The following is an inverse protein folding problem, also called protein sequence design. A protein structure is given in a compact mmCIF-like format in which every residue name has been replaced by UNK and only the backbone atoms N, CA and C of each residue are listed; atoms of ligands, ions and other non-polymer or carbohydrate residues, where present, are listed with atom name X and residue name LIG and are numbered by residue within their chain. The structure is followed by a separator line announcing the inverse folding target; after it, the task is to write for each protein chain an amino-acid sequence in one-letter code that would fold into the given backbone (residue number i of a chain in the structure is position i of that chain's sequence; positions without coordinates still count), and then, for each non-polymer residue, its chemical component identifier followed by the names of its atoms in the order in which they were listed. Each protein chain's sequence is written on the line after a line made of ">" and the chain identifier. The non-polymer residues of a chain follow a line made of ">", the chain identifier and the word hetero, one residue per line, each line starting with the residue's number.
data_IF_949247992702
#
_entry.id   IF_949247992702
#
_cell.length_a   1.000
_cell.length_b   1.000
_cell.length_c   1.000
_cell.angle_alpha   90.00
_cell.angle_beta   90.00
_cell.angle_gamma   90.00
#
_symmetry.space_group_name_H-M   'P 1'
#
loop_
_entity.id
_entity.type
_entity.pdbx_description
1 polymer ?
#
# COMPACT_ATOMS: atom_id res chain seq x y z
N UNK A 1 0.49 -4.07 19.79
CA UNK A 1 0.54 -4.15 18.66
C UNK A 1 -0.55 -4.03 17.59
N UNK A 2 -1.77 -4.89 17.82
CA UNK A 2 -2.73 -4.77 16.55
C UNK A 2 -2.99 -3.56 17.17
N UNK A 3 -4.13 -3.13 18.51
CA UNK A 3 -4.32 -1.70 18.38
C UNK A 3 -3.48 -0.44 17.76
N UNK A 4 -2.32 -0.50 17.81
CA UNK A 4 -1.46 0.48 16.83
C UNK A 4 -1.77 0.66 15.62
N UNK A 5 -1.57 -0.70 14.97
CA UNK A 5 -1.70 -1.15 13.79
C UNK A 5 -3.01 -0.56 13.31
N UNK A 6 -3.75 -1.05 13.81
CA UNK A 6 -5.20 -0.42 13.66
C UNK A 6 -5.83 1.77 13.76
N UNK A 7 -5.12 1.60 14.50
CA UNK A 7 -5.45 3.59 15.52
C UNK A 7 -4.62 3.64 13.70
N UNK A 8 -3.27 3.80 13.96
CA UNK A 8 -2.71 4.31 12.55
C UNK A 8 -3.30 3.86 10.77
N UNK A 9 -3.92 3.10 11.10
CA UNK A 9 -4.83 2.57 9.61
C UNK A 9 -5.50 4.15 9.17
N UNK A 10 -6.39 4.53 10.62
CA UNK A 10 -7.48 5.32 10.47
C UNK A 10 -6.88 7.10 9.97
N UNK A 11 -5.75 7.08 11.07
CA UNK A 11 -4.60 8.25 11.15
C UNK A 11 -4.33 8.55 9.37
N UNK A 12 -3.92 7.56 8.90
CA UNK A 12 -3.55 7.32 7.40
C UNK A 12 -4.35 7.33 6.56
N UNK A 13 -5.49 7.26 6.72
CA UNK A 13 -6.57 7.19 5.51
C UNK A 13 -7.59 8.73 5.88
N UNK A 14 -7.59 9.11 6.99
CA UNK A 14 -7.37 10.61 6.92
C UNK A 14 -6.24 11.58 6.08
N UNK A 15 -5.45 11.69 6.01
CA UNK A 15 -4.08 12.25 5.17
C UNK A 15 -4.45 11.38 3.64
N UNK A 16 -4.46 10.50 3.80
CA UNK A 16 -5.25 9.77 2.51
C UNK A 16 -6.13 10.43 1.37
N UNK A 17 -6.91 10.58 2.25
CA UNK A 17 -7.90 11.36 1.64
C UNK A 17 -8.19 12.75 1.46
N UNK A 18 -7.33 13.66 2.21
CA UNK A 18 -7.10 14.78 1.62
C UNK A 18 -6.21 14.94 0.67
N UNK A 19 -4.98 13.76 0.55
CA UNK A 19 -3.80 13.99 -0.44
C UNK A 19 -4.81 13.46 -1.56
N UNK A 20 -5.53 12.34 -1.55
CA UNK A 20 -6.07 11.95 -2.66
C UNK A 20 -7.39 13.33 -3.53
N UNK A 21 -8.12 13.81 -2.45
CA UNK A 21 -8.64 15.15 -3.35
C UNK A 21 -7.92 16.32 -3.84
N UNK A 22 -6.47 16.60 -3.11
CA UNK A 22 -5.77 17.29 -3.40
C UNK A 22 -5.17 17.11 -4.82
N UNK A 23 -4.79 15.66 -5.03
CA UNK A 23 -3.56 15.22 -6.17
C UNK A 23 -4.37 14.29 -7.36
N UNK A 24 -5.94 14.38 -6.92
CA UNK A 24 -6.66 13.47 -8.23
C UNK A 24 -8.07 14.52 -8.02
N UNK A 25 -9.35 14.42 -7.50
CA UNK A 25 -10.74 15.07 -7.60
C UNK A 25 -10.50 16.28 -7.90
N UNK A 26 -10.06 17.10 -7.27
CA UNK A 26 -9.85 18.49 -7.77
C UNK A 26 -8.75 18.57 -9.32
N UNK A 27 -7.89 18.23 -9.54
CA UNK A 27 -7.39 18.03 -10.91
C UNK A 27 -8.35 17.67 -11.76
N UNK A 28 -9.13 16.95 -11.50
CA UNK A 28 -10.17 16.30 -12.36
C UNK A 28 -11.58 17.05 -12.56
N UNK A 29 -11.67 17.68 -11.71
CA UNK A 29 -12.81 18.98 -11.60
C UNK A 29 -12.17 20.08 -12.23
N UNK A 30 -11.22 21.06 -11.56
CA UNK A 30 -10.46 22.13 -12.59
C UNK A 30 -10.23 22.35 -13.67
N UNK A 31 -9.46 21.29 -14.58
CA UNK A 31 -9.01 20.98 -15.46
C UNK A 31 -7.62 21.66 -15.42
N UNK A 32 -7.16 22.16 -14.44
CA UNK A 32 -5.90 23.05 -14.64
C UNK A 32 -4.76 23.08 -13.37
N UNK A 33 -3.91 22.79 -13.79
CA UNK A 33 -2.41 22.96 -13.11
C UNK A 33 -2.69 24.28 -11.81
N UNK A 34 -2.22 25.18 -11.98
CA UNK A 34 -2.46 26.92 -11.68
C UNK A 34 -3.52 25.91 -10.50
N UNK A 35 -4.50 26.58 -11.14
CA UNK A 35 -6.14 26.04 -10.04
C UNK A 35 -5.69 25.24 -9.03
N UNK A 36 -5.84 23.59 -9.19
CA UNK A 36 -5.21 23.13 -8.35
C UNK A 36 -3.69 23.14 -7.18
N UNK A 37 -3.22 23.46 -8.24
CA UNK A 37 -1.93 23.91 -6.87
C UNK A 37 -2.49 24.82 -5.50
N UNK A 38 -3.52 26.14 -6.32
CA UNK A 38 -3.74 26.90 -4.60
C UNK A 38 -4.35 25.95 -3.75
N UNK A 39 -5.17 24.72 -4.20
CA UNK A 39 -5.71 24.41 -2.98
C UNK A 39 -5.05 23.09 -2.63
N UNK A 40 -4.23 22.41 -3.28
CA UNK A 40 -2.93 21.69 -2.60
C UNK A 40 -2.21 22.36 -1.76
N UNK A 41 -1.96 23.93 -1.80
CA UNK A 41 -0.76 24.27 -1.04
C UNK A 41 -1.65 24.66 0.28
N UNK A 42 -3.15 24.67 0.19
CA UNK A 42 -3.73 25.47 1.69
C UNK A 42 -3.97 24.23 1.79
N UNK A 43 -4.15 22.97 1.74
CA UNK A 43 -4.01 21.62 2.48
C UNK A 43 -2.60 21.63 3.07
N UNK A 44 -1.98 21.66 2.62
CA UNK A 44 -0.30 21.49 2.94
C UNK A 44 -0.03 22.76 4.32
N UNK A 45 -0.31 23.81 4.66
CA UNK A 45 -0.56 24.49 5.75
C UNK A 45 -1.14 23.71 6.95
N UNK A 46 -2.04 22.88 6.68
CA UNK A 46 -2.89 21.87 7.32
C UNK A 46 -1.77 21.19 8.28
N UNK A 47 -1.47 20.70 7.15
CA UNK A 47 -0.44 19.13 7.49
C UNK A 47 1.06 18.77 7.64
N UNK A 48 1.50 20.66 6.71
CA UNK A 48 2.97 20.56 6.67
C UNK A 48 3.87 21.40 7.52
N UNK A 49 3.19 21.54 8.65
CA UNK A 49 3.95 22.40 9.71
C UNK A 49 4.63 21.43 10.58
N UNK A 50 5.61 22.46 10.87
CA UNK A 50 6.81 21.86 11.74
C UNK A 50 5.88 20.90 12.89
N UNK A 51 4.99 21.19 13.51
CA UNK A 51 4.51 20.08 14.33
C UNK A 51 3.47 19.28 13.60
N UNK A 52 2.76 19.47 13.04
CA UNK A 52 1.94 18.69 12.19
C UNK A 52 1.66 17.53 11.47
N UNK A 53 2.67 17.71 10.85
CA UNK A 53 3.78 17.10 9.42
C UNK A 53 4.28 15.68 10.78
N UNK A 54 4.78 15.59 11.47
CA UNK A 54 5.79 14.43 12.57
C UNK A 54 4.54 13.76 13.20
N UNK A 55 3.24 14.67 13.47
CA UNK A 55 2.43 13.93 14.42
C UNK A 55 1.42 13.24 13.64
N UNK A 56 1.15 14.12 12.82
CA UNK A 56 -0.07 13.39 11.68
C UNK A 56 -0.03 12.77 10.64
N UNK A 57 1.51 12.41 9.71
CA UNK A 57 2.10 12.17 8.74
C UNK A 57 2.91 11.20 8.89
N UNK A 58 4.01 11.54 9.49
CA UNK A 58 5.39 10.28 10.03
C UNK A 58 5.35 9.80 10.33
N UNK A 59 4.88 10.13 12.01
CA UNK A 59 4.23 9.14 12.97
C UNK A 59 3.39 7.92 12.71
N UNK A 60 1.91 8.46 12.17
CA UNK A 60 1.58 7.44 11.73
C UNK A 60 1.54 5.82 10.58
N UNK A 61 2.67 7.11 9.85
CA UNK A 61 3.07 5.77 9.14
C UNK A 61 4.69 4.98 9.43
N UNK A 62 5.07 5.52 10.48
CA UNK A 62 6.25 4.92 11.26
C UNK A 62 5.99 4.01 12.05
N UNK A 63 4.89 4.12 13.09
CA UNK A 63 3.80 3.12 13.53
C UNK A 63 2.99 2.19 12.98
N UNK A 64 2.63 2.21 11.57
CA UNK A 64 2.09 1.34 10.65
C UNK A 64 3.03 -0.07 10.08
N UNK A 65 4.17 0.99 10.08
CA UNK A 65 5.42 -0.29 9.46
C UNK A 65 6.08 -0.88 10.81
N UNK A 66 6.23 0.13 11.62
CA UNK A 66 6.82 -0.74 12.39
C UNK A 66 6.02 -2.17 13.56
N UNK A 67 4.90 -1.50 13.75
CA UNK A 67 3.76 -2.59 14.65
C UNK A 67 3.13 -3.56 13.46
N UNK A 68 3.43 -3.41 12.21
CA UNK A 68 3.34 -4.59 11.07
C UNK A 68 4.38 -5.46 10.79
N UNK A 69 5.52 -5.30 11.08
CA UNK A 69 6.78 -6.51 11.29
C UNK A 69 6.90 -6.69 12.96
N UNK A 70 6.68 -5.97 13.67
CA UNK A 70 6.36 -6.33 15.29
C UNK A 70 5.42 -7.81 15.43
N UNK A 71 4.12 -7.39 14.17
CA UNK A 71 3.04 -8.46 14.52
C UNK A 71 3.54 -9.94 13.74
N UNK A 72 4.44 -9.61 12.51
CA UNK A 72 4.94 -11.01 11.93
C UNK A 72 6.63 -11.37 13.14
N UNK A 73 7.13 -10.39 13.22
CA UNK A 73 8.14 -11.32 14.49
C UNK A 73 7.83 -12.21 15.67
N UNK A 74 6.31 -11.72 16.39
CA UNK A 74 5.76 -11.89 17.33
C UNK A 74 4.65 -13.67 16.99
N UNK A 75 4.26 -13.48 15.31
CA UNK A 75 3.65 -14.64 15.08
C UNK A 75 4.86 -15.83 14.55
N UNK A 76 6.02 -15.16 14.12
CA UNK A 76 6.97 -16.33 14.02
C UNK A 76 7.87 -16.87 15.33
N UNK A 77 7.87 -15.87 16.38
CA UNK A 77 8.17 -16.44 17.82
C UNK A 77 7.27 -17.49 18.30
N UNK A 78 5.69 -16.73 17.62
CA UNK A 78 4.46 -17.93 18.00
C UNK A 78 4.50 -19.60 17.38
N UNK A 79 5.20 -19.51 16.26
CA UNK A 79 4.95 -20.81 15.65
C UNK A 79 5.93 -21.40 15.86
N UNK A 80 7.39 -21.13 16.12
CA UNK A 80 8.67 -21.22 16.52
C UNK A 80 7.89 -22.13 18.53
N UNK A 81 7.53 -21.33 18.98
CA UNK A 81 7.23 -22.40 20.35
C UNK A 81 5.95 -23.68 20.08
N UNK A 82 5.33 -23.34 19.07
CA UNK A 82 4.22 -23.75 19.11
C UNK A 82 4.61 -25.68 18.40
N UNK A 83 5.29 -24.90 16.81
CA UNK A 83 5.14 -26.16 16.15
C UNK A 83 6.95 -26.27 15.86
N UNK A 84 7.72 -25.83 16.74
CA UNK A 84 9.38 -25.94 16.47
C UNK A 84 9.76 -25.56 14.97
N UNK A 85 9.03 -24.68 14.51
CA UNK A 85 9.37 -23.27 13.01
C UNK A 85 8.29 -24.11 12.18
N UNK A 86 7.41 -25.50 12.59
CA UNK A 86 6.43 -26.12 11.19
C UNK A 86 5.23 -25.10 11.43
N UNK A 87 4.93 -24.95 9.96
CA UNK A 87 3.52 -23.91 9.50
C UNK A 87 2.36 -24.63 9.67
N UNK A 88 1.43 -23.94 10.57
CA UNK A 88 0.22 -25.07 10.57
C UNK A 88 -0.45 -25.53 9.39
N UNK A 89 -0.44 -24.98 8.29
CA UNK A 89 -0.51 -25.64 6.66
C UNK A 89 -0.10 -27.10 6.47
N UNK A 90 1.29 -27.64 7.14
CA UNK A 90 1.97 -28.82 7.01
C UNK A 90 1.89 -29.21 7.89
N UNK A 91 0.60 -29.79 9.03
CA UNK A 91 0.90 -30.81 9.83
C UNK A 91 0.03 -31.63 8.92
N UNK A 92 0.41 -32.95 8.45
CA UNK A 92 -0.03 -34.13 8.11
C UNK A 92 -1.18 -34.43 8.98
N UNK A 93 -2.79 -34.47 8.49
CA UNK A 93 -3.77 -34.56 8.58
C UNK A 93 -3.46 -36.64 9.29
N UNK A 94 -3.26 -36.60 10.80
CA UNK A 94 -3.20 -37.87 11.19
C UNK A 94 -4.58 -38.70 10.53
N UNK A 95 -4.02 -39.63 9.52
CA UNK A 95 -5.11 -40.32 9.11
C UNK A 95 -5.11 -41.68 10.03
N UNK A 96 -6.66 -41.75 10.62
CA UNK A 96 -6.77 -42.62 11.61
C UNK A 96 -6.71 -44.13 10.88
N UNK A 97 -6.16 -44.11 9.99
CA UNK A 97 -6.29 -45.87 9.15
C UNK A 97 -4.48 -45.95 9.48
N UNK A 98 -4.16 -46.91 10.37
CA UNK A 98 -2.93 -47.07 10.71
C UNK A 98 -1.94 -47.43 10.03
N UNK A 99 -1.55 -47.17 8.49
CA UNK A 99 -0.30 -47.39 7.64
C UNK A 99 0.62 -46.40 7.63
N UNK A 100 1.63 -46.53 8.41
CA UNK A 100 3.07 -46.16 8.50
C UNK A 100 3.41 -45.85 7.44
N UNK A 101 3.24 -44.47 6.82
CA UNK A 101 4.01 -44.01 5.23
C UNK A 101 5.34 -43.20 5.61
N UNK A 102 6.12 -43.91 5.49
CA UNK A 102 7.77 -44.23 5.24
C UNK A 102 8.08 -42.81 5.27
N UNK A 103 8.40 -42.17 6.02
CA UNK A 103 9.45 -40.76 5.80
C UNK A 103 10.02 -40.87 4.55
N UNK A 104 9.53 -40.26 3.31
CA UNK A 104 10.56 -39.69 2.29
C UNK A 104 10.95 -38.18 3.09
N UNK A 105 12.36 -38.41 3.46
CA UNK A 105 12.84 -37.24 3.50
C UNK A 105 13.13 -36.02 2.43
N UNK A 106 12.06 -36.32 1.98
CA UNK A 106 12.18 -34.78 0.91
C UNK A 106 12.55 -33.44 2.11
N UNK A 107 13.70 -32.68 1.77
CA UNK A 107 14.28 -31.83 2.63
C UNK A 107 14.02 -30.37 2.47
N UNK A 108 12.25 -30.61 2.68
CA UNK A 108 12.04 -28.90 2.46
C UNK A 108 11.85 -28.01 3.17
N UNK A 109 13.01 -27.46 3.70
CA UNK A 109 13.39 -26.41 4.84
C UNK A 109 11.81 -26.03 5.07
N UNK A 110 11.21 -26.54 6.46
CA UNK A 110 10.31 -26.01 6.67
C UNK A 110 10.69 -24.48 7.94
N UNK A 111 10.20 -23.57 7.00
CA UNK A 111 9.77 -22.48 7.27
C UNK A 111 9.06 -21.88 8.88
N UNK A 112 10.24 -21.48 9.64
CA UNK A 112 9.65 -20.75 11.02
C UNK A 112 8.48 -19.46 10.47
N UNK A 113 8.89 -18.56 9.40
CA UNK A 113 7.81 -17.76 9.36
C UNK A 113 6.31 -17.76 8.83
N UNK A 114 5.73 -17.12 9.00
CA UNK A 114 4.43 -16.95 8.77
C UNK A 114 4.36 -16.98 7.28
N UNK A 115 3.46 -17.70 6.47
CA UNK A 115 3.15 -17.33 4.73
C UNK A 115 2.70 -16.03 4.88
N UNK A 116 3.52 -15.09 3.65
CA UNK A 116 3.38 -13.95 3.44
C UNK A 116 2.34 -13.29 2.84
N UNK A 117 1.06 -13.04 3.31
CA UNK A 117 -0.31 -12.94 2.76
C UNK A 117 -0.09 -12.08 1.53
N UNK A 118 -0.71 -11.77 0.69
CA UNK A 118 -0.86 -10.67 -0.29
C UNK A 118 -1.11 -9.33 0.19
N UNK A 119 -1.64 -9.01 1.88
CA UNK A 119 -2.07 -8.10 2.28
C UNK A 119 -0.82 -7.45 2.67
N UNK A 120 0.17 -8.32 3.37
CA UNK A 120 1.33 -7.89 3.42
C UNK A 120 2.38 -7.72 2.76
N UNK A 121 2.58 -8.74 1.68
CA UNK A 121 3.28 -8.83 0.53
C UNK A 121 2.92 -7.30 0.06
N UNK A 122 1.70 -7.04 -0.85
CA UNK A 122 1.58 -5.42 -1.36
C UNK A 122 1.91 -4.34 0.09
N UNK A 123 1.87 -4.56 1.34
CA UNK A 123 2.49 -3.49 2.25
C UNK A 123 3.88 -2.93 2.00
N UNK A 124 4.68 -4.39 2.12
CA UNK A 124 5.76 -4.40 1.88
C UNK A 124 6.43 -3.61 0.19
N UNK A 125 5.95 -3.55 -0.82
CA UNK A 125 5.67 -3.33 -1.62
C UNK A 125 5.89 -1.75 -2.17
N UNK A 126 4.35 -1.42 -1.02
CA UNK A 126 4.16 -0.04 -1.31
C UNK A 126 4.51 0.95 0.04
N UNK A 127 4.87 0.67 1.00
CA UNK A 127 6.56 1.06 1.84
C UNK A 127 7.28 1.60 0.75
N UNK A 128 8.09 0.58 -0.24
CA UNK A 128 8.96 0.92 -0.80
C UNK A 128 9.01 2.08 -1.74
N UNK A 129 7.39 2.15 -2.36
CA UNK A 129 7.64 3.25 -3.43
C UNK A 129 6.76 4.22 -2.38
N UNK A 130 6.07 4.04 -1.28
CA UNK A 130 6.02 5.13 -0.42
C UNK A 130 6.92 6.18 -0.03
N UNK A 131 8.74 5.25 0.69
CA UNK A 131 9.74 5.68 1.09
C UNK A 131 10.43 6.65 0.16
N UNK A 132 9.94 6.38 -1.14
CA UNK A 132 10.69 7.25 -2.55
C UNK A 132 10.00 8.28 -2.77
N UNK A 133 8.54 7.70 -3.09
CA UNK A 133 7.69 9.20 -3.50
C UNK A 133 8.53 9.88 -2.17
N UNK A 134 8.27 10.29 -0.53
CA UNK A 134 8.30 11.11 0.34
C UNK A 134 9.64 11.67 0.25
N UNK A 135 10.97 10.70 0.18
CA UNK A 135 12.13 11.14 -0.69
C UNK A 135 12.55 12.11 -1.77
N UNK A 136 11.59 12.12 -2.62
CA UNK A 136 11.78 12.60 -3.87
C UNK A 136 10.74 13.63 -3.85
N UNK A 137 9.40 13.75 -2.98
CA UNK A 137 8.42 14.98 -3.04
C UNK A 137 9.16 15.55 -1.82
N UNK A 138 9.42 15.30 -0.99
CA UNK A 138 9.67 16.01 0.22
C UNK A 138 11.01 16.48 0.99
N UNK A 139 11.62 14.82 1.36
CA UNK A 139 12.60 14.89 1.78
C UNK A 139 14.18 15.51 1.38
N UNK A 140 14.35 15.09 -0.19
CA UNK A 140 14.76 15.89 -0.78
C UNK A 140 14.73 17.31 -1.75
N UNK A 141 13.88 17.82 -1.43
CA UNK A 141 13.84 19.49 -1.51
C UNK A 141 14.42 20.09 -0.30
N UNK A 142 13.75 19.47 0.64
CA UNK A 142 14.26 20.57 2.43
C UNK A 142 15.94 20.26 2.24
N UNK A 143 16.55 19.11 1.78
CA UNK A 143 18.07 19.13 2.08
C UNK A 143 18.22 19.46 1.34
N UNK A 144 18.16 19.87 0.33
CA UNK A 144 18.94 20.67 -1.43
C UNK A 144 18.70 21.96 -0.83
N UNK A 145 17.30 22.36 -1.46
CA UNK A 145 16.58 23.71 -0.98
C UNK A 145 16.48 24.41 0.47
N UNK A 146 16.40 23.56 1.32
CA UNK A 146 16.47 24.41 3.00
C UNK A 146 14.46 23.99 2.67
N UNK A 147 14.04 23.93 1.68
CA UNK A 147 12.29 23.97 2.07
C UNK A 147 11.97 23.48 0.90
N UNK A 148 10.33 22.93 0.73
CA UNK A 148 9.78 22.65 -0.48
C UNK A 148 9.05 23.38 -0.95
N UNK A 149 8.46 24.91 -0.10
CA UNK A 149 7.33 25.66 -0.96
C UNK A 149 7.22 25.78 -2.97
N UNK A 150 8.44 25.69 -3.22
CA UNK A 150 8.72 25.39 -4.80
C UNK A 150 7.75 24.03 -5.63
N UNK A 151 7.71 22.60 -4.46
CA UNK A 151 7.43 21.53 -4.41
C UNK A 151 6.09 21.45 -4.90
N UNK A 152 5.20 21.26 -6.05
CA UNK A 152 3.78 20.93 -6.09
C UNK A 152 3.45 20.26 -7.44
N UNK A 153 2.37 20.64 -7.92
CA UNK A 153 2.19 19.77 -8.84
C UNK A 153 2.59 19.83 -9.98
N UNK A 154 3.70 20.76 -10.42
CA UNK A 154 4.23 21.35 -11.55
C UNK A 154 5.45 20.53 -11.39
N UNK A 155 6.04 20.19 -10.26
CA UNK A 155 6.94 19.83 -10.08
C UNK A 155 6.69 18.38 -10.36
N UNK A 156 5.78 17.81 -10.10
CA UNK A 156 5.21 16.08 -10.78
C UNK A 156 5.46 15.57 -12.45
N UNK A 157 4.85 17.08 -12.64
CA UNK A 157 4.38 16.69 -14.02
C UNK A 157 5.87 16.86 -14.56
N UNK A 158 6.57 18.01 -14.05
CA UNK A 158 8.09 17.99 -15.20
C UNK A 158 9.39 16.53 -14.77
N UNK A 159 8.63 16.15 -13.70
CA UNK A 159 9.54 14.50 -13.26
C UNK A 159 8.92 13.93 -14.41
N UNK A 160 7.55 13.50 -14.90
CA UNK A 160 6.84 12.95 -15.72
C UNK A 160 7.78 13.29 -17.25
N UNK A 161 7.81 14.42 -17.59
CA UNK A 161 8.22 15.02 -19.20
C UNK A 161 9.83 15.01 -19.07
N UNK A 162 10.85 15.05 -18.03
CA UNK A 162 12.08 14.76 -18.30
C UNK A 162 12.18 13.50 -17.94
N UNK A 163 11.57 12.57 -16.76
CA UNK A 163 12.29 11.35 -16.68
C UNK A 163 10.62 9.73 -16.64
N UNK A 164 10.40 10.33 -18.18
CA UNK A 164 9.18 9.38 -18.34
C UNK A 164 9.23 7.72 -17.61
N UNK A 165 10.18 7.30 -18.04
CA UNK A 165 9.90 5.40 -17.61
C UNK A 165 10.15 5.55 -15.74
N UNK A 166 11.03 5.97 -14.87
CA UNK A 166 11.62 6.11 -13.92
C UNK A 166 9.77 6.26 -12.80
N UNK A 167 9.13 8.10 -13.55
CA UNK A 167 8.17 8.13 -13.52
C UNK A 167 6.68 7.46 -13.32
N UNK A 168 6.78 6.48 -14.57
CA UNK A 168 6.06 5.78 -14.55
C UNK A 168 5.68 4.45 -13.81
N UNK A 169 7.11 4.40 -13.63
CA UNK A 169 7.30 2.66 -12.59
C UNK A 169 7.10 3.35 -11.05
N UNK A 170 7.30 4.23 -10.83
CA UNK A 170 7.28 4.73 -9.36
C UNK A 170 5.70 4.78 -8.92
N UNK A 171 5.11 5.48 -9.93
CA UNK A 171 3.63 5.98 -9.71
C UNK A 171 2.91 4.62 -9.87
N UNK A 172 3.22 4.00 -10.75
CA UNK A 172 2.77 2.98 -10.94
C UNK A 172 2.28 1.71 -10.13
N UNK A 173 3.44 1.19 -9.26
CA UNK A 173 4.15 0.69 -7.90
C UNK A 173 3.06 1.86 -7.24
N UNK A 174 3.31 2.73 -6.63
CA UNK A 174 2.73 3.81 -5.74
C UNK A 174 1.34 3.37 -5.62
N UNK A 175 0.52 4.15 -6.93
CA UNK A 175 -0.99 3.53 -6.87
C UNK A 175 -1.85 2.04 -6.73
N UNK A 176 -0.83 1.05 -7.33
CA UNK A 176 -1.54 -0.09 -7.75
C UNK A 176 -1.42 -0.87 -6.39
N UNK A 177 0.28 -0.86 -5.75
CA UNK A 177 -0.13 -1.36 -4.49
C UNK A 177 -0.32 -0.79 -3.32
N UNK A 178 -0.76 0.59 -3.70
CA UNK A 178 -1.74 1.43 -2.42
C UNK A 178 -2.75 1.28 -1.96
N UNK A 179 -3.15 1.74 -3.01
CA UNK A 179 -4.69 1.22 -3.35
C UNK A 179 -5.32 -0.06 -2.97
N UNK A 180 -4.51 -1.07 -3.30
CA UNK A 180 -4.53 -2.71 -3.27
C UNK A 180 -4.14 -2.80 -1.71
N UNK A 181 -3.58 -2.61 -0.83
CA UNK A 181 -3.10 -2.81 0.55
C UNK A 181 -4.22 -2.14 1.39
N UNK A 182 -4.52 -0.66 1.10
CA UNK A 182 -5.59 0.34 1.94
C UNK A 182 -6.76 -0.14 1.60
N UNK A 183 -7.32 -0.60 0.91
CA UNK A 183 -8.75 -1.33 0.33
C UNK A 183 -8.59 -2.84 0.83
N UNK A 184 -7.82 -3.63 0.52
CA UNK A 184 -7.60 -4.83 1.50
C UNK A 184 -7.41 -5.25 3.14
N UNK A 185 -6.50 -3.70 3.26
CA UNK A 185 -6.40 -3.27 4.45
C UNK A 185 -7.72 -3.43 5.75
N UNK A 186 -8.63 -2.00 4.81
CA UNK A 186 -9.83 -2.02 5.58
C UNK A 186 -11.05 -3.24 5.52
N UNK A 187 -11.16 -3.85 4.26
CA UNK A 187 -11.73 -5.30 4.29
C UNK A 187 -11.17 -5.94 5.56
N UNK A 188 -10.29 -6.22 5.54
CA UNK A 188 -9.53 -7.32 6.95
C UNK A 188 -10.24 -6.29 8.40
N UNK A 189 -10.32 -5.14 8.43
CA UNK A 189 -11.04 -4.51 9.31
C UNK A 189 -12.20 -4.62 10.17
N UNK A 190 -13.13 -4.93 8.60
CA UNK A 190 -14.98 -4.58 8.65
C UNK A 190 -15.07 -6.38 8.49
N UNK A 191 -13.88 -7.22 8.62
CA UNK A 191 -14.54 -8.69 8.38
C UNK A 191 -14.92 -9.04 7.04
N UNK A 192 -14.64 -8.34 6.01
CA UNK A 192 -14.97 -8.41 4.54
C UNK A 192 -14.12 -9.28 3.72
N UNK A 193 -12.83 -9.68 4.15
CA UNK A 193 -11.48 -10.27 3.80
C UNK A 193 -11.84 -11.85 4.38
N UNK A 194 -11.98 -12.18 5.49
CA UNK A 194 -12.68 -13.02 5.88
C UNK A 194 -13.26 -14.01 5.28
N UNK A 195 -15.05 -13.11 4.78
CA UNK A 195 -16.07 -13.94 4.07
C UNK A 195 -15.39 -14.02 2.80
N UNK A 196 -14.26 -13.30 2.04
CA UNK A 196 -13.77 -13.87 0.83
C UNK A 196 -13.19 -14.96 0.69
N UNK A 197 -13.41 -15.82 2.00
CA UNK A 197 -12.27 -16.91 2.00
C UNK A 197 -10.83 -16.63 2.29
N UNK A 198 -10.21 -15.67 3.30
CA UNK A 198 -8.50 -15.38 3.99
C UNK A 198 -8.53 -16.15 4.74
N UNK A 199 -9.79 -16.50 5.70
CA UNK A 199 -9.29 -17.32 6.91
C UNK A 199 -9.19 -18.51 5.92
N UNK A 200 -8.00 -19.50 6.54
CA UNK A 200 -7.90 -20.77 6.07
C UNK A 200 -8.93 -21.58 6.14
N UNK A 201 -9.40 -22.45 5.48
CA UNK A 201 -10.53 -23.13 5.82
C UNK A 201 -9.88 -24.40 6.32
N UNK A 202 -10.55 -24.14 7.68
CA UNK A 202 -10.11 -25.45 8.64
C UNK A 202 -11.07 -26.33 8.15
N UNK A 203 -10.95 -26.97 7.33
CA UNK A 203 -11.70 -28.10 6.68
C UNK A 203 -12.27 -28.99 8.15
N UNK A 204 -13.64 -28.90 8.48
CA UNK A 204 -14.47 -29.79 9.33
C UNK A 204 -14.56 -30.90 8.90
N UNK A 205 -13.53 -31.64 9.04
CA UNK A 205 -13.65 -33.02 8.65
C UNK A 205 -14.55 -33.64 9.16
N UNK A 206 -16.23 -33.67 8.22
CA UNK A 206 -16.93 -34.61 8.72
C UNK A 206 -18.50 -34.34 9.19
N UNK A 207 -19.23 -33.30 8.43
CA UNK A 207 -20.62 -33.39 8.16
C UNK A 207 -20.98 -33.77 6.64
N UNK A 208 -22.07 -34.26 6.17
CA UNK A 208 -22.36 -34.40 4.88
C UNK A 208 -23.08 -33.06 5.00
N UNK A 209 -22.50 -32.20 4.38
CA UNK A 209 -22.39 -30.44 3.72
C UNK A 209 -23.11 -30.86 2.37
N UNK A 210 -24.22 -30.28 2.67
CA UNK A 210 -25.03 -29.90 1.47
C UNK A 210 -24.28 -29.37 0.71
N UNK A 211 -24.15 -29.85 -0.94
CA UNK A 211 -23.98 -29.66 -1.87
C UNK A 211 -24.22 -28.05 -2.43
N UNK A 212 -25.44 -27.90 -2.14
CA UNK A 212 -26.35 -26.52 -2.65
C UNK A 212 -25.49 -25.43 -1.83
N UNK A 213 -25.71 -25.93 -0.73
CA UNK A 213 -24.57 -24.73 0.76
C UNK A 213 -23.44 -24.20 0.11
N UNK A 214 -22.22 -25.28 -0.13
CA UNK A 214 -20.99 -25.10 -0.38
C UNK A 214 -21.26 -23.99 -1.90
N UNK A 215 -21.86 -24.53 -2.84
CA UNK A 215 -21.96 -23.82 -4.09
C UNK A 215 -22.55 -22.63 -3.62
N UNK A 216 -23.57 -22.00 -2.89
CA UNK A 216 -23.57 -20.42 -2.29
C UNK A 216 -23.13 -19.83 -1.21
N UNK A 217 -22.19 -20.24 -0.87
CA UNK A 217 -21.21 -19.83 -0.14
C UNK A 217 -19.64 -19.79 -1.42
N UNK A 218 -19.01 -20.60 -1.94
CA UNK A 218 -18.61 -20.19 -3.35
C UNK A 218 -18.57 -18.90 -4.02
N UNK A 219 -19.98 -18.71 -4.59
CA UNK A 219 -20.79 -17.73 -4.90
C UNK A 219 -20.50 -16.49 -4.09
N UNK A 220 -21.03 -16.94 -3.33
CA UNK A 220 -20.70 -15.45 -2.11
C UNK A 220 -19.17 -14.71 -2.25
N UNK A 221 -18.18 -15.84 -1.48
CA UNK A 221 -16.88 -15.36 -1.39
C UNK A 221 -16.16 -15.13 -2.70
N UNK A 222 -16.72 -15.74 -4.36
CA UNK A 222 -16.23 -14.54 -4.96
C UNK A 222 -16.61 -13.29 -5.92
N UNK A 223 -18.07 -13.08 -5.33
CA UNK A 223 -18.78 -11.66 -4.97
C UNK A 223 -17.67 -10.74 -4.60
N UNK A 224 -17.78 -11.06 -3.49
CA UNK A 224 -17.30 -10.30 -2.27
C UNK A 224 -15.82 -9.55 -2.47
N UNK A 225 -14.89 -10.62 -3.26
CA UNK A 225 -13.63 -10.63 -3.53
C UNK A 225 -13.96 -9.87 -4.93
N UNK A 226 -14.89 -10.26 -5.63
CA UNK A 226 -14.64 -8.93 -6.59
C UNK A 226 -15.05 -7.54 -6.58
N UNK A 227 -15.89 -7.35 -5.29
CA UNK A 227 -16.18 -6.00 -4.70
C UNK A 227 -15.13 -5.80 -4.46
N UNK A 228 -14.40 -6.30 -3.47
CA UNK A 228 -12.88 -5.67 -2.90
C UNK A 228 -12.17 -5.58 -4.31
N UNK A 229 -11.87 -6.42 -4.80
CA UNK A 229 -10.80 -5.68 -5.80
C UNK A 229 -11.21 -4.74 -7.19
N UNK A 230 -12.36 -4.47 -6.85
CA UNK A 230 -13.52 -3.94 -7.70
C UNK A 230 -13.18 -2.32 -7.08
N UNK A 231 -13.27 -2.29 -6.15
CA UNK A 231 -13.75 -0.99 -5.52
C UNK A 231 -11.78 -0.74 -5.31
N UNK A 232 -10.62 -1.51 -5.34
CA UNK A 232 -9.38 -1.26 -5.25
C UNK A 232 -9.23 -0.68 -6.64
N UNK A 233 -9.37 -1.24 -7.89
CA UNK A 233 -9.37 -0.90 -9.26
C UNK A 233 -9.91 0.51 -9.43
N UNK A 234 -10.85 1.02 -8.76
CA UNK A 234 -11.75 2.15 -9.40
C UNK A 234 -11.03 3.40 -8.15
N UNK A 235 -10.47 3.32 -6.79
CA UNK A 235 -9.57 3.99 -6.64
C UNK A 235 -8.54 4.14 -7.09
N UNK A 236 -7.74 3.23 -7.53
CA UNK A 236 -6.72 3.19 -8.46
C UNK A 236 -6.67 3.72 -9.76
N UNK A 237 -7.43 3.82 -10.55
CA UNK A 237 -8.40 4.62 -12.04
C UNK A 237 -8.77 6.03 -11.56
N UNK A 238 -9.37 6.40 -10.69
CA UNK A 238 -9.97 7.75 -10.27
C UNK A 238 -8.29 8.59 -9.88
N UNK A 239 -7.51 8.05 -8.80
CA UNK A 239 -6.27 8.39 -8.91
C UNK A 239 -5.35 8.52 -9.81
N UNK A 240 -4.72 7.61 -10.40
CA UNK A 240 -4.44 8.24 -11.96
C UNK A 240 -5.10 9.19 -12.68
N UNK A 241 -6.47 8.83 -12.74
CA UNK A 241 -6.60 9.98 -14.28
C UNK A 241 -6.10 11.16 -13.46
N UNK A 242 -6.08 11.68 -12.16
CA UNK A 242 -6.95 12.87 -11.87
C UNK A 242 -5.00 13.26 -11.91
N UNK A 243 -4.12 12.39 -11.52
CA UNK A 243 -2.47 12.62 -11.43
C UNK A 243 -2.04 12.59 -13.20
N UNK A 244 -2.61 12.04 -14.19
CA UNK A 244 -2.12 11.70 -15.44
C UNK A 244 -2.58 13.00 -16.25
N UNK A 245 -4.22 13.37 -15.54
CA UNK A 245 -4.57 14.93 -16.28
C UNK A 245 -3.26 16.42 -15.66
N UNK A 246 -2.97 16.09 -14.51
CA UNK A 246 -1.94 16.98 -14.13
C UNK A 246 -0.84 16.67 -14.74
N UNK A 247 -0.08 15.89 -15.23
CA UNK A 247 0.99 15.63 -16.02
C UNK A 247 0.97 15.72 -17.59
N UNK A 248 -0.51 15.29 -18.24
CA UNK A 248 -0.61 15.84 -19.62
C UNK A 248 -0.50 17.40 -19.55
N UNK A 249 -1.07 18.48 -18.66
CA UNK A 249 -1.50 19.96 -18.81
C UNK A 249 0.22 20.53 -18.60
N UNK A 250 0.66 19.99 -17.72
CA UNK A 250 1.72 20.49 -17.10
C UNK A 250 2.93 20.37 -17.98
N UNK A 251 3.06 19.70 -18.42
CA UNK A 251 4.62 19.89 -19.07
C UNK A 251 5.50 19.72 -18.41
N UNK A 252 6.74 19.85 -18.84
CA UNK A 252 8.14 20.14 -18.63
C UNK A 252 8.20 21.79 -17.97
N UNK A 253 8.58 21.87 -16.72
CA UNK A 253 8.95 23.64 -16.23
C UNK A 253 9.88 23.97 -16.72
N UNK A 254 10.23 25.59 -16.81
CA UNK A 254 10.65 26.38 -17.82
C UNK A 254 11.10 27.40 -17.06
N UNK A 255 12.15 28.19 -17.47
CA UNK A 255 13.15 28.79 -16.70
C UNK A 255 13.92 28.67 -15.27
N UNK A 256 13.80 29.53 -14.43
CA UNK A 256 14.58 29.47 -12.98
C UNK A 256 13.66 27.79 -12.54
N UNK A 257 12.38 27.78 -12.17
CA UNK A 257 11.75 26.92 -11.89
C UNK A 257 12.18 25.46 -12.04
N UNK A 258 12.56 25.39 -13.33
CA UNK A 258 12.92 23.97 -14.33
C UNK A 258 14.07 24.06 -13.97
N UNK A 259 14.89 24.60 -13.87
CA UNK A 259 16.25 24.55 -13.75
C UNK A 259 16.26 24.07 -12.42
N UNK A 260 15.94 24.44 -11.06
CA UNK A 260 15.94 23.89 -9.67
C UNK A 260 14.94 22.74 -9.47
N UNK A 261 14.31 22.18 -10.45
CA UNK A 261 13.72 20.70 -10.74
C UNK A 261 14.68 19.88 -11.36
N UNK A 262 15.50 20.23 -12.28
CA UNK A 262 16.64 19.73 -12.99
C UNK A 262 17.64 19.01 -12.25
N UNK A 263 17.75 20.53 -11.00
CA UNK A 263 18.98 20.28 -9.76
C UNK A 263 18.58 19.12 -9.04
N UNK A 264 17.49 19.25 -8.68
CA UNK A 264 16.91 18.04 -7.72
C UNK A 264 17.28 16.50 -8.37
N UNK A 265 16.48 16.75 -9.15
CA UNK A 265 16.60 15.08 -10.29
C UNK A 265 18.06 14.69 -10.36
N UNK A 266 19.11 15.65 -10.95
CA UNK A 266 19.81 15.43 -11.02
C UNK A 266 20.70 15.07 -9.43
N UNK A 267 20.66 15.32 -8.24
CA UNK A 267 21.39 15.15 -7.04
C UNK A 267 20.70 13.44 -6.66
N UNK A 268 19.55 13.18 -7.09
CA UNK A 268 19.97 11.43 -7.13
C UNK A 268 19.59 10.76 -7.93
N UNK A 269 20.70 11.52 -9.35
CA UNK A 269 21.34 10.47 -10.22
C UNK A 269 20.61 10.45 -11.85
N UNK A 270 19.59 11.31 -11.28
CA UNK A 270 18.56 11.32 -13.03
C UNK A 270 18.93 12.79 -13.61
N UNK A 271 20.43 13.25 -13.41
CA UNK A 271 20.79 14.29 -14.32
C UNK A 271 20.88 13.88 -15.74
N UNK A 272 20.35 14.98 -16.64
CA UNK A 272 20.39 14.71 -18.59
C UNK A 272 22.26 14.16 -18.75
#
# INVERSE_FOLDING_TARGET
>A
MTRIHRYSTYALSIFTGLHIANTSIIPLVTRSVPASEGYLLLAREIYQTPMTEPLFVALPIAAHIASGIALRLVRRSQNLKRYGGATPAVMPTRSSTGRSFSSSSDGSSRSAWPQLSWVSASGYGFAAFLSAHVAINRLLPLHVEGDSSNIGLAYVAHGFASHPAVSYVAYVGLLGLGCGHMVWGWAKWIGLAQMAGWAADIKTVGTTRDRNEDVRRRKRRRRIWLWVNGTAVAATAIWAAGGLGIVARGGPAHGWVGKVYDELFAAVGLGH
#
